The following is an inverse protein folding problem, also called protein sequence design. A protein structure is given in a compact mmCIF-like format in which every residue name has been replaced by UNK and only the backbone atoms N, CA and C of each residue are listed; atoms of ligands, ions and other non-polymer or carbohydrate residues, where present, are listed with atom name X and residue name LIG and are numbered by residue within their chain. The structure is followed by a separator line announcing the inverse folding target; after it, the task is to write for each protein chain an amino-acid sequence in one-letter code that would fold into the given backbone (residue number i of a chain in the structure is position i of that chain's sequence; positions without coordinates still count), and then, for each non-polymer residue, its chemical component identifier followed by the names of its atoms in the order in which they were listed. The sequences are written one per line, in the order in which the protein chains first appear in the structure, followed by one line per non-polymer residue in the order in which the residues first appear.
data_IF_224812568610
#
_entry.id   IF_224812568610
#
_cell.length_a   1.000
_cell.length_b   1.000
_cell.length_c   1.000
_cell.angle_alpha   90.00
_cell.angle_beta   90.00
_cell.angle_gamma   90.00
#
_symmetry.space_group_name_H-M   'P 1'
#
loop_
_entity.id
_entity.type
_entity.pdbx_description
1 polymer ?
#
# COMPACT_ATOMS: atom_id res chain seq x y z
N UNK A 1 -16.39 -43.80 -34.91
CA UNK A 1 -15.66 -42.40 -35.51
C UNK A 1 -15.74 -41.68 -34.33
N UNK A 2 -14.76 -41.90 -33.09
CA UNK A 2 -14.97 -41.30 -32.00
C UNK A 2 -13.91 -39.80 -31.88
N UNK A 3 -14.85 -38.80 -32.15
CA UNK A 3 -14.10 -37.43 -32.28
C UNK A 3 -13.63 -37.42 -31.14
N UNK A 4 -12.54 -37.91 -30.75
CA UNK A 4 -11.19 -36.81 -29.62
C UNK A 4 -11.26 -36.09 -29.61
N UNK A 5 -12.19 -35.28 -28.55
CA UNK A 5 -12.19 -33.76 -28.44
C UNK A 5 -10.64 -33.53 -27.81
N UNK A 6 -10.10 -32.94 -28.27
CA UNK A 6 -8.32 -32.44 -27.87
C UNK A 6 -8.81 -31.32 -27.18
N UNK A 7 -8.93 -31.58 -25.70
CA UNK A 7 -9.09 -30.19 -24.62
C UNK A 7 -7.62 -29.80 -24.62
N UNK A 8 -6.91 -29.55 -25.54
CA UNK A 8 -5.84 -28.51 -25.79
C UNK A 8 -5.99 -27.64 -23.65
N UNK A 9 -5.15 -28.56 -22.49
CA UNK A 9 -5.13 -27.46 -21.62
C UNK A 9 -4.74 -25.76 -22.00
N UNK A 10 -5.88 -24.50 -22.52
CA UNK A 10 -6.30 -23.74 -22.41
C UNK A 10 -4.95 -23.20 -21.24
N UNK A 11 -3.70 -22.87 -21.63
CA UNK A 11 -2.67 -22.41 -20.82
C UNK A 11 -3.21 -21.27 -19.70
N UNK A 12 -3.53 -21.37 -18.99
CA UNK A 12 -3.83 -20.75 -18.12
C UNK A 12 -3.00 -19.84 -17.04
N UNK A 13 -2.66 -18.77 -18.02
CA UNK A 13 -1.52 -17.95 -17.70
C UNK A 13 -1.93 -16.95 -18.17
N UNK A 14 -1.64 -15.63 -17.92
CA UNK A 14 -1.58 -14.51 -18.19
C UNK A 14 0.18 -13.92 -18.76
N UNK A 15 -0.19 -12.96 -19.33
CA UNK A 15 1.56 -12.86 -20.19
C UNK A 15 1.04 -11.32 -19.54
N UNK A 16 2.49 -10.80 -18.50
CA UNK A 16 3.22 -9.66 -18.16
C UNK A 16 4.18 -8.82 -18.81
N UNK A 17 3.71 -7.84 -19.79
CA UNK A 17 4.93 -6.70 -20.68
C UNK A 17 5.69 -6.20 -19.78
N UNK A 18 5.23 -5.70 -18.79
CA UNK A 18 6.34 -4.28 -17.92
C UNK A 18 6.25 -3.41 -19.08
N UNK A 19 7.33 -2.55 -19.30
CA UNK A 19 7.72 -1.50 -20.46
C UNK A 19 7.48 -2.28 -21.63
N UNK A 20 6.68 -2.30 -22.82
CA UNK A 20 6.52 -2.56 -23.72
C UNK A 20 7.16 -1.76 -24.19
N UNK A 21 7.64 -2.39 -25.26
CA UNK A 21 8.69 -1.10 -26.23
C UNK A 21 9.98 -1.02 -25.97
N UNK A 22 10.63 -1.67 -24.90
CA UNK A 22 11.65 -1.04 -24.09
C UNK A 22 12.44 -2.40 -23.78
N UNK A 23 12.23 -3.92 -24.07
CA UNK A 23 12.76 -4.69 -23.80
C UNK A 23 13.80 -4.64 -23.78
N UNK A 24 14.67 -4.05 -25.06
CA UNK A 24 16.17 -4.58 -24.86
C UNK A 24 17.04 -3.77 -23.92
N UNK A 25 16.61 -2.66 -23.35
CA UNK A 25 16.81 -1.82 -21.90
C UNK A 25 15.93 -2.33 -20.57
N UNK A 26 15.21 -3.53 -20.02
CA UNK A 26 14.57 -3.87 -19.45
C UNK A 26 15.91 -3.69 -17.91
N UNK A 27 17.22 -4.38 -18.79
CA UNK A 27 18.20 -4.69 -17.78
C UNK A 27 18.42 -3.42 -16.90
N UNK A 28 18.58 -1.93 -17.92
CA UNK A 28 18.96 -0.65 -17.51
C UNK A 28 17.74 -0.14 -16.54
N UNK A 29 16.57 -0.28 -16.98
CA UNK A 29 15.17 -0.18 -16.59
C UNK A 29 15.62 -0.60 -14.68
N UNK A 30 15.67 -2.08 -14.42
CA UNK A 30 15.34 -2.59 -13.84
C UNK A 30 16.75 -2.03 -12.55
N UNK A 31 17.81 -1.44 -12.72
CA UNK A 31 18.44 -0.83 -11.35
C UNK A 31 17.43 0.39 -10.53
N UNK A 32 17.09 1.23 -11.26
CA UNK A 32 16.32 2.04 -10.36
C UNK A 32 15.53 1.39 -9.42
N UNK A 33 14.94 0.50 -10.49
CA UNK A 33 13.20 -0.30 -9.51
C UNK A 33 14.16 -1.23 -8.22
N UNK A 34 14.77 -1.77 -8.89
CA UNK A 34 16.14 -2.95 -7.68
C UNK A 34 16.49 -1.56 -6.76
N UNK A 35 16.95 -0.52 -7.01
CA UNK A 35 17.16 0.37 -5.81
C UNK A 35 16.03 0.72 -4.66
N UNK A 36 15.26 1.14 -5.85
CA UNK A 36 13.74 1.47 -4.70
C UNK A 36 13.32 0.27 -3.82
N UNK A 37 13.76 -0.96 -4.32
CA UNK A 37 12.87 -1.88 -3.63
C UNK A 37 13.94 -2.39 -2.81
N UNK A 38 15.13 -2.27 -2.49
CA UNK A 38 15.92 -2.84 -1.52
C UNK A 38 16.27 -1.72 -0.36
N UNK A 39 16.27 0.04 -1.01
CA UNK A 39 15.41 1.10 -0.06
C UNK A 39 14.33 1.10 1.00
N UNK A 40 13.07 0.22 0.22
CA UNK A 40 11.81 -0.36 1.23
C UNK A 40 12.34 -1.11 1.87
N UNK A 41 13.07 -1.93 1.85
CA UNK A 41 13.13 -3.34 2.79
C UNK A 41 14.36 -3.20 3.54
N UNK A 42 15.12 -2.26 3.19
CA UNK A 42 16.75 -1.85 4.00
C UNK A 42 15.47 -0.77 5.49
N UNK A 43 14.86 0.00 4.84
CA UNK A 43 14.17 1.33 5.28
C UNK A 43 12.99 1.10 6.44
N UNK A 44 12.60 0.15 5.68
CA UNK A 44 11.18 -0.50 6.74
C UNK A 44 12.01 -1.91 7.76
N UNK A 45 12.21 -2.37 7.44
CA UNK A 45 13.49 -3.13 8.53
C UNK A 45 14.52 -2.73 9.60
N UNK A 46 14.67 -1.41 9.06
CA UNK A 46 15.26 -0.85 10.12
C UNK A 46 14.72 -0.27 10.94
N UNK A 47 13.50 0.33 10.74
CA UNK A 47 12.33 0.77 11.61
C UNK A 47 12.05 -0.25 12.81
N UNK A 48 11.49 -1.11 12.02
CA UNK A 48 11.17 -2.49 12.94
C UNK A 48 11.92 -2.91 13.89
N UNK A 49 13.79 -2.76 13.39
CA UNK A 49 14.57 -2.95 14.43
C UNK A 49 14.78 -2.48 15.30
N UNK A 50 14.99 -1.01 14.89
CA UNK A 50 14.97 0.22 16.17
C UNK A 50 13.66 0.07 16.90
N UNK A 51 12.49 -0.13 16.57
CA UNK A 51 11.39 -0.09 17.22
C UNK A 51 11.26 -1.40 18.38
N UNK A 52 11.92 -2.30 17.99
CA UNK A 52 12.05 -3.68 18.74
C UNK A 52 13.07 -3.78 20.22
N UNK A 53 14.03 -2.98 19.40
CA UNK A 53 14.86 -3.03 20.69
C UNK A 53 15.94 -1.91 21.64
N UNK A 54 14.59 -0.78 21.23
CA UNK A 54 14.38 0.58 21.72
C UNK A 54 12.95 0.37 22.93
N UNK A 55 13.34 0.30 24.18
CA UNK A 55 12.00 0.28 25.27
C UNK A 55 11.72 1.22 25.15
N UNK A 56 11.90 2.54 25.29
CA UNK A 56 11.35 3.37 24.90
C UNK A 56 10.70 4.32 23.36
N UNK A 57 10.81 3.37 22.87
CA UNK A 57 10.03 3.68 21.54
C UNK A 57 8.56 2.56 21.57
N UNK A 58 8.22 2.11 23.02
CA UNK A 58 7.37 0.94 22.65
C UNK A 58 5.85 1.76 23.34
N UNK A 59 5.39 3.06 22.22
CA UNK A 59 4.35 3.80 22.64
C UNK A 59 3.82 3.49 21.58
N UNK A 60 2.12 3.88 21.47
CA UNK A 60 0.86 3.99 20.58
C UNK A 60 1.49 3.62 19.11
N UNK A 61 1.56 5.17 19.26
CA UNK A 61 2.75 5.71 17.67
C UNK A 61 3.17 4.68 16.93
N UNK A 62 4.49 4.02 17.89
CA UNK A 62 5.37 3.65 17.02
C UNK A 62 5.17 2.09 16.79
N UNK A 63 3.72 1.09 17.32
CA UNK A 63 3.39 0.14 17.53
C UNK A 63 2.28 0.31 15.89
N UNK A 64 1.79 1.44 15.70
CA UNK A 64 1.33 1.65 14.88
C UNK A 64 2.56 1.92 13.14
N UNK A 65 3.37 2.71 13.32
CA UNK A 65 4.61 2.79 12.85
C UNK A 65 5.27 1.11 12.26
N UNK A 66 5.04 0.16 13.00
CA UNK A 66 5.51 -0.94 12.94
C UNK A 66 5.05 -1.61 11.96
N UNK A 67 3.40 -1.48 12.57
CA UNK A 67 2.39 -2.33 11.26
C UNK A 67 2.01 -1.39 10.31
N UNK A 68 2.98 -0.35 9.86
CA UNK A 68 2.59 0.45 8.47
C UNK A 68 4.07 -0.48 7.65
N UNK A 69 5.23 -0.36 8.52
CA UNK A 69 6.18 -1.03 8.28
C UNK A 69 6.44 -2.17 7.60
N UNK A 70 5.67 -3.10 8.85
CA UNK A 70 4.69 -4.90 8.09
C UNK A 70 4.22 -4.67 6.88
N UNK A 71 3.32 -3.62 6.68
CA UNK A 71 2.59 -3.57 5.69
C UNK A 71 3.41 -3.92 4.07
N UNK A 72 4.08 -2.45 4.03
CA UNK A 72 5.69 -1.63 3.21
C UNK A 72 6.15 -3.14 2.52
N UNK A 73 6.62 -3.83 3.57
CA UNK A 73 7.41 -5.05 3.05
C UNK A 73 6.24 -6.17 2.54
N UNK A 74 5.37 -6.51 2.73
CA UNK A 74 4.31 -7.50 2.45
C UNK A 74 4.05 -6.88 1.08
N UNK A 75 3.91 -5.56 1.02
CA UNK A 75 3.49 -5.04 -0.59
C UNK A 75 4.94 -5.27 -1.58
N UNK A 76 6.17 -4.94 -0.95
CA UNK A 76 7.35 -5.03 -1.83
C UNK A 76 7.26 -6.81 -2.26
N UNK A 77 7.41 -7.38 -1.52
CA UNK A 77 7.13 -9.02 -0.79
C UNK A 77 6.27 -10.05 -2.19
N UNK A 78 5.62 -8.78 -2.26
CA UNK A 78 3.97 -9.51 -3.19
C UNK A 78 4.56 -9.17 -4.51
N UNK A 79 5.01 -8.14 -4.94
CA UNK A 79 5.59 -7.67 -6.42
C UNK A 79 6.70 -8.04 -7.02
N UNK A 80 8.17 -7.76 -6.18
CA UNK A 80 9.28 -7.96 -6.11
C UNK A 80 9.50 -9.38 -7.02
N UNK A 81 8.74 -10.74 -7.06
CA UNK A 81 9.41 -11.88 -7.14
C UNK A 81 9.09 -11.51 -8.97
N UNK A 82 7.74 -10.94 -9.50
CA UNK A 82 7.33 -10.61 -10.55
C UNK A 82 7.80 -9.77 -11.28
N UNK A 83 8.32 -8.67 -10.92
CA UNK A 83 9.27 -7.23 -11.48
C UNK A 83 10.80 -7.80 -11.64
N UNK A 84 11.39 -8.85 -10.27
CA UNK A 84 12.66 -9.37 -11.37
C UNK A 84 12.43 -10.29 -12.68
N UNK A 85 11.23 -11.11 -12.15
CA UNK A 85 11.20 -12.41 -12.69
C UNK A 85 11.10 -11.58 -14.36
N UNK A 86 10.43 -10.18 -14.77
CA UNK A 86 10.58 -9.91 -16.21
C UNK A 86 11.56 -9.38 -16.70
N UNK A 87 12.11 -8.62 -15.58
CA UNK A 87 13.44 -7.63 -15.93
C UNK A 87 14.95 -8.06 -16.12
N UNK A 88 15.39 -9.51 -15.23
CA UNK A 88 15.98 -10.26 -15.36
C UNK A 88 16.10 -11.60 -15.76
N UNK A 89 15.32 -11.83 -15.98
CA UNK A 89 15.01 -13.38 -16.37
C UNK A 89 14.05 -13.69 -17.61
N UNK A 90 13.53 -12.63 -18.09
CA UNK A 90 12.18 -12.10 -18.88
C UNK A 90 11.31 -13.23 -18.76
N UNK A 91 11.31 -13.94 -17.39
CA UNK A 91 10.17 -14.61 -17.27
C UNK A 91 8.14 -14.03 -17.17
N UNK A 92 8.08 -13.65 -17.98
CA UNK A 92 6.36 -12.88 -18.38
C UNK A 92 5.36 -13.45 -18.01
N UNK A 93 5.22 -14.74 -17.83
CA UNK A 93 4.24 -15.96 -17.66
C UNK A 93 3.94 -15.86 -16.21
N UNK A 94 2.45 -15.57 -15.93
CA UNK A 94 2.17 -15.95 -14.57
C UNK A 94 0.70 -16.73 -14.35
N UNK A 95 1.30 -17.80 -13.62
CA UNK A 95 -0.68 -18.55 -13.52
C UNK A 95 -1.75 -18.00 -12.82
N UNK A 96 -3.10 -17.83 -13.73
CA UNK A 96 -4.16 -17.57 -13.27
C UNK A 96 -4.23 -17.26 -11.88
N UNK A 97 -4.06 -19.04 -10.74
CA UNK A 97 -4.30 -18.62 -9.34
C UNK A 97 -3.24 -17.94 -8.55
N UNK A 98 -1.85 -17.66 -9.23
CA UNK A 98 -0.59 -17.16 -8.67
C UNK A 98 -0.90 -15.54 -9.00
N UNK A 99 -1.80 -14.85 -10.13
CA UNK A 99 -2.39 -13.86 -10.52
C UNK A 99 -3.09 -13.05 -9.27
N UNK A 100 -4.16 -14.19 -9.15
CA UNK A 100 -4.55 -13.50 -8.22
C UNK A 100 -5.37 -13.92 -6.94
N UNK A 101 -3.91 -14.74 -6.28
CA UNK A 101 -2.68 -14.49 -5.04
C UNK A 101 -2.56 -13.12 -4.92
N UNK A 102 -1.31 -12.95 -5.97
CA UNK A 102 -0.97 -11.80 -5.71
C UNK A 102 -1.69 -10.05 -5.69
N UNK A 103 -2.73 -10.22 -6.53
CA UNK A 103 -3.62 -9.07 -6.20
C UNK A 103 -4.92 -8.89 -5.32
N UNK A 104 -4.84 -10.40 -4.31
CA UNK A 104 -5.35 -10.39 -3.12
C UNK A 104 -4.68 -9.60 -2.20
N UNK A 105 -2.99 -10.17 -1.94
CA UNK A 105 -2.51 -9.69 -0.79
C UNK A 105 -2.04 -8.13 -1.26
N UNK A 106 -1.75 -7.66 -2.62
CA UNK A 106 -1.88 -6.42 -2.57
C UNK A 106 -2.31 -5.25 -2.66
N UNK A 107 -3.78 -5.94 -2.49
CA UNK A 107 -5.45 -5.26 -2.40
C UNK A 107 -5.53 -4.73 -1.08
N UNK A 108 -5.23 -6.66 -0.07
CA UNK A 108 -5.59 -6.28 1.44
C UNK A 108 -4.37 -5.90 1.81
N UNK A 109 -3.39 -5.64 1.45
CA UNK A 109 -2.17 -5.03 2.08
C UNK A 109 -2.29 -3.04 2.07
N UNK A 110 -2.59 -2.89 0.90
CA UNK A 110 -3.42 -1.33 0.72
C UNK A 110 -4.52 -0.79 1.52
N UNK A 111 -5.36 -1.67 1.79
CA UNK A 111 -6.56 -1.65 2.87
C UNK A 111 -6.30 -1.70 4.30
N UNK A 112 -5.25 -2.40 4.96
CA UNK A 112 -4.88 -2.28 5.77
C UNK A 112 -3.56 -1.09 5.88
N UNK A 113 -3.22 -0.58 5.43
CA UNK A 113 -2.09 0.47 4.94
C UNK A 113 -2.89 1.86 5.77
N UNK A 114 -4.39 1.94 4.95
CA UNK A 114 -5.23 2.81 5.06
C UNK A 114 -5.85 3.11 6.60
N UNK A 115 -6.21 1.51 6.99
CA UNK A 115 -6.96 1.42 8.13
C UNK A 115 -5.90 1.76 9.73
N UNK A 116 -4.28 1.68 8.76
CA UNK A 116 -3.22 2.21 9.74
C UNK A 116 -3.24 3.97 10.03
N UNK A 117 -3.10 4.12 8.58
CA UNK A 117 -2.99 5.31 8.75
C UNK A 117 -4.36 6.29 9.42
N UNK A 118 -5.51 5.66 9.59
CA UNK A 118 -6.68 5.70 10.15
C UNK A 118 -6.43 5.82 11.53
N UNK A 119 -6.05 5.03 12.20
CA UNK A 119 -5.31 4.68 13.89
C UNK A 119 -4.55 5.57 14.08
N UNK A 120 -3.43 6.20 13.00
CA UNK A 120 -2.73 6.73 13.78
C UNK A 120 -2.92 8.04 13.87
N UNK A 121 -3.97 8.44 12.50
CA UNK A 121 -4.74 10.02 13.15
C UNK A 121 -5.29 10.27 14.52
N UNK A 122 -6.48 8.99 14.51
CA UNK A 122 -7.03 8.49 15.82
C UNK A 122 -5.68 9.20 17.26
N UNK A 123 -4.64 8.19 17.01
CA UNK A 123 -3.43 7.86 18.19
C UNK A 123 -3.32 9.95 18.51
N UNK A 124 -2.77 10.39 17.55
CA UNK A 124 -2.79 11.86 17.41
C UNK A 124 -3.90 12.62 17.82
N UNK A 125 -5.22 12.21 17.52
CA UNK A 125 -6.19 12.98 18.24
C UNK A 125 -6.12 12.93 19.81
N UNK A 126 -6.14 11.33 20.24
CA UNK A 126 -6.09 11.36 21.86
C UNK A 126 -4.93 12.09 22.28
N UNK A 127 -3.92 11.90 22.04
CA UNK A 127 -2.62 12.41 22.33
C UNK A 127 -2.70 13.92 22.26
N UNK A 128 -3.57 14.78 21.81
CA UNK A 128 -3.35 16.34 21.31
C UNK A 128 -4.74 16.55 22.58
N UNK A 129 -5.77 15.98 21.80
CA UNK A 129 -7.20 16.75 22.64
C UNK A 129 -7.46 16.07 24.00
N UNK A 130 -6.89 14.79 24.30
CA UNK A 130 -7.22 14.04 25.56
C UNK A 130 -5.71 13.55 26.36
N UNK A 131 -4.68 14.48 26.46
CA UNK A 131 -3.11 14.10 27.10
C UNK A 131 -3.18 13.11 28.03
N UNK A 132 -4.03 13.73 29.41
CA UNK A 132 -4.27 12.88 30.49
C UNK A 132 -4.55 11.40 30.53
N UNK A 133 -5.52 10.72 29.29
CA UNK A 133 -6.42 9.66 29.55
C UNK A 133 -4.84 9.19 28.28
N UNK A 134 -4.56 9.59 27.72
CA UNK A 134 -3.77 9.02 26.21
C UNK A 134 -3.77 7.22 26.43
N UNK A 135 -2.59 6.95 27.61
CA UNK A 135 -2.13 5.77 28.03
C UNK A 135 -3.41 4.80 28.31
N UNK A 136 -4.45 5.12 29.03
CA UNK A 136 -5.55 4.44 29.40
C UNK A 136 -6.42 4.31 28.23
N UNK A 137 -6.91 5.45 27.09
CA UNK A 137 -7.21 4.67 26.11
C UNK A 137 -6.66 3.64 24.95
N UNK A 138 -5.11 4.62 24.91
CA UNK A 138 -4.65 3.62 23.67
C UNK A 138 -3.48 2.45 24.73
N UNK A 139 -4.50 1.84 25.33
CA UNK A 139 -3.87 0.14 25.83
C UNK A 139 -3.27 -0.74 24.76
N UNK A 140 -1.98 -1.36 24.93
CA UNK A 140 -1.25 -1.94 23.59
C UNK A 140 -2.67 -3.15 23.15
N UNK A 141 -3.00 -3.51 24.47
CA UNK A 141 -4.32 -4.63 24.02
C UNK A 141 -5.58 -4.05 23.05
N UNK A 142 -5.52 -3.12 23.27
CA UNK A 142 -6.48 -2.15 22.22
C UNK A 142 -5.60 -2.27 20.89
N UNK A 143 -4.28 -1.78 20.86
CA UNK A 143 -3.81 -1.31 19.40
C UNK A 143 -3.42 -3.01 18.77
N UNK A 144 -3.65 -4.02 19.39
CA UNK A 144 -2.98 -5.14 19.12
C UNK A 144 -4.79 -5.32 18.44
N UNK A 145 -5.74 -5.14 18.80
CA UNK A 145 -7.18 -5.35 18.77
C UNK A 145 -7.76 -4.42 17.80
N UNK A 146 -7.21 -3.19 17.27
CA UNK A 146 -7.28 -2.11 16.30
C UNK A 146 -6.58 -3.05 14.99
N UNK A 147 -5.25 -3.50 14.98
CA UNK A 147 -4.19 -3.75 14.05
C UNK A 147 -4.95 -5.19 12.87
N UNK A 148 -5.71 -6.31 14.28
CA UNK A 148 -5.60 -7.60 13.64
C UNK A 148 -7.54 -7.30 13.24
N UNK A 149 -8.41 -5.93 13.58
CA UNK A 149 -9.01 -5.88 13.24
C UNK A 149 -9.30 -4.80 11.40
N UNK A 150 -7.99 -3.76 11.59
CA UNK A 150 -7.43 -3.62 10.37
C UNK A 150 -7.61 -4.78 9.06
N UNK A 151 -6.44 -5.80 9.72
CA UNK A 151 -6.40 -7.10 8.49
C UNK A 151 -7.65 -7.53 8.30
N UNK A 152 -8.51 -8.13 9.31
CA UNK A 152 -9.45 -8.60 9.38
C UNK A 152 -10.22 -7.98 8.27
N UNK A 153 -10.90 -6.76 8.57
CA UNK A 153 -11.98 -5.67 7.15
C UNK A 153 -11.31 -6.21 6.16
N UNK A 154 -9.69 -5.82 5.74
CA UNK A 154 -9.13 -5.44 4.56
C UNK A 154 -9.57 -6.78 3.69
N UNK A 155 -9.12 -8.11 4.21
CA UNK A 155 -8.87 -9.09 3.75
C UNK A 155 -10.56 -9.89 3.71
N UNK A 156 -11.47 -9.06 4.07
CA UNK A 156 -13.05 -10.14 4.45
C UNK A 156 -13.43 -8.78 2.72
N UNK A 157 -13.39 -7.68 2.99
CA UNK A 157 -13.84 -6.69 2.14
C UNK A 157 -13.01 -7.20 0.39
N UNK A 158 -11.37 -7.73 0.41
CA UNK A 158 -10.82 -8.11 -0.95
C UNK A 158 -11.18 -9.65 -0.99
N UNK A 159 -11.54 -10.45 -0.40
CA UNK A 159 -11.69 -11.49 -0.77
C UNK A 159 -12.56 -12.28 -1.93
N UNK A 160 -13.84 -11.54 -1.96
CA UNK A 160 -14.77 -11.29 -3.16
C UNK A 160 -14.33 -11.74 -4.95
N UNK A 161 -12.98 -10.54 -4.75
CA UNK A 161 -12.44 -9.91 -6.09
C UNK A 161 -12.27 -10.96 -6.91
N UNK A 162 -10.61 -12.18 -6.08
CA UNK A 162 -10.73 -13.40 -7.22
C UNK A 162 -11.65 -14.27 -6.82
N UNK A 163 -12.54 -14.53 -6.18
CA UNK A 163 -14.09 -15.31 -7.33
C UNK A 163 -14.49 -15.07 -8.36
N UNK A 164 -14.79 -13.34 -7.98
CA UNK A 164 -15.85 -12.59 -8.99
C UNK A 164 -14.56 -12.63 -10.06
N UNK A 165 -13.04 -12.68 -10.32
CA UNK A 165 -12.42 -12.32 -11.54
C UNK A 165 -12.75 -14.07 -12.15
N UNK A 166 -12.38 -15.56 -11.49
CA UNK A 166 -12.70 -16.25 -11.68
C UNK A 166 -13.82 -17.13 -12.68
N UNK A 167 -14.99 -15.99 -12.26
CA UNK A 167 -16.30 -16.13 -13.13
C UNK A 167 -15.88 -16.03 -14.75
N UNK A 168 -15.10 -15.03 -14.69
CA UNK A 168 -14.81 -14.28 -15.89
C UNK A 168 -14.58 -15.56 -17.07
N UNK A 169 -15.09 -15.20 -18.51
CA UNK A 169 -13.94 -16.11 -19.43
C UNK A 169 -13.37 -14.82 -20.21
N UNK A 170 -12.04 -15.09 -20.34
CA UNK A 170 -10.70 -14.03 -21.17
C UNK A 170 -10.21 -15.16 -22.49
N UNK A 171 -11.07 -14.45 -23.25
CA UNK A 171 -11.43 -14.64 -24.74
C UNK A 171 -10.54 -13.20 -25.40
N UNK A 172 -10.05 -12.17 -25.23
CA UNK A 172 -8.57 -11.48 -25.41
C UNK A 172 -7.56 -11.71 -25.06
N UNK A 173 -7.06 -10.99 -25.49
CA UNK A 173 -5.52 -11.67 -25.43
C UNK A 173 -5.20 -11.78 -23.92
N UNK A 174 -4.57 -12.60 -23.54
CA UNK A 174 -3.92 -12.93 -22.15
C UNK A 174 -3.07 -12.16 -21.62
N UNK A 175 -2.56 -10.75 -22.24
CA UNK A 175 -1.38 -9.48 -21.88
C UNK A 175 -1.91 -8.55 -21.04
N UNK A 176 -1.06 -8.27 -20.15
CA UNK A 176 -1.31 -7.52 -19.05
C UNK A 176 -0.21 -6.37 -19.47
N UNK A 177 -0.54 -5.28 -19.84
CA UNK A 177 0.40 -4.44 -19.73
C UNK A 177 1.05 -3.55 -18.40
N UNK A 178 1.32 -4.54 -17.12
CA UNK A 178 2.23 -4.03 -15.78
C UNK A 178 3.07 -5.35 -15.74
N UNK A 179 3.64 -5.24 -15.04
CA UNK A 179 4.47 -6.40 -14.92
C UNK A 179 3.86 -6.93 -12.76
N UNK A 180 2.87 -6.73 -13.05
CA UNK A 180 1.90 -7.20 -11.32
C UNK A 180 0.43 -7.46 -11.35
N UNK A 181 -0.14 -8.15 -10.89
CA UNK A 181 -1.66 -8.22 -11.25
C UNK A 181 -1.93 -7.40 -10.59
N UNK A 182 -3.07 -6.63 -11.09
CA UNK A 182 -4.15 -5.62 -11.42
C UNK A 182 -5.22 -5.95 -11.16
N UNK A 183 -6.49 -5.67 -10.15
CA UNK A 183 -7.78 -6.11 -10.42
C UNK A 183 -8.63 -5.46 -12.05
N UNK A 184 -8.49 -3.81 -12.20
CA UNK A 184 -9.02 -3.31 -13.21
C UNK A 184 -8.40 -3.91 -14.90
N UNK A 185 -7.03 -3.95 -14.28
CA UNK A 185 -6.75 -4.32 -15.89
C UNK A 185 -6.76 -6.16 -16.30
N UNK A 186 -6.83 -6.43 -15.08
CA UNK A 186 -7.55 -8.07 -15.33
C UNK A 186 -8.85 -8.23 -16.12
N UNK A 187 -10.12 -7.06 -15.46
CA UNK A 187 -11.45 -7.00 -15.95
C UNK A 187 -11.22 -6.66 -17.56
N UNK A 188 -10.22 -5.75 -17.67
CA UNK A 188 -10.09 -5.55 -19.49
C UNK A 188 -10.08 -6.33 -19.79
N UNK A 189 -9.38 -8.20 -19.86
CA UNK A 189 -9.38 -8.92 -20.55
C UNK A 189 -10.86 -9.74 -20.41
N UNK A 190 -11.41 -9.46 -19.97
CA UNK A 190 -13.14 -10.23 -20.01
C UNK A 190 -13.53 -9.98 -21.03
N UNK A 191 -14.40 -10.69 -21.57
CA UNK A 191 -15.48 -10.90 -22.66
C UNK A 191 -17.21 -10.84 -22.29
N UNK A 192 -17.03 -11.22 -21.05
CA UNK A 192 -18.35 -11.26 -20.09
C UNK A 192 -18.53 -9.87 -19.48
N UNK A 193 -19.77 -9.88 -19.12
CA UNK A 193 -20.47 -8.39 -18.17
C UNK A 193 -19.20 -8.13 -17.20
N UNK A 194 -18.62 -6.61 -16.80
CA UNK A 194 -17.86 -6.78 -16.11
C UNK A 194 -18.22 -6.26 -14.63
N UNK A 195 -19.81 -5.76 -14.86
CA UNK A 195 -20.70 -4.83 -14.05
C UNK A 195 -20.35 -5.19 -12.40
N UNK A 196 -20.78 -6.37 -12.25
CA UNK A 196 -20.47 -6.38 -11.23
C UNK A 196 -19.63 -6.57 -10.33
N UNK A 197 -18.18 -6.63 -10.98
CA UNK A 197 -17.28 -6.60 -10.30
C UNK A 197 -16.43 -4.83 -10.59
N UNK A 198 -16.84 -3.97 -11.45
CA UNK A 198 -16.94 -2.77 -11.11
C UNK A 198 -17.45 -2.02 -10.18
N UNK A 199 -18.86 -2.33 -10.14
CA UNK A 199 -19.49 -1.82 -8.59
C UNK A 199 -19.12 -2.68 -7.67
N UNK A 200 -18.89 -3.67 -7.51
CA UNK A 200 -17.82 -4.10 -6.25
C UNK A 200 -16.48 -3.75 -6.09
N UNK A 201 -16.18 -3.25 -7.04
CA UNK A 201 -14.72 -3.17 -6.86
C UNK A 201 -14.43 -0.83 -5.93
N UNK A 202 -15.69 -0.24 -6.66
CA UNK A 202 -16.14 0.91 -6.35
C UNK A 202 -16.48 0.08 -5.11
N UNK A 203 -17.64 -0.54 -4.54
CA UNK A 203 -17.63 -0.25 -3.10
C UNK A 203 -16.91 -0.26 -2.32
N UNK A 204 -16.08 -1.53 -2.44
CA UNK A 204 -14.58 -1.61 -1.98
C UNK A 204 -13.73 -0.29 -1.86
N UNK A 205 -13.53 0.82 -2.70
CA UNK A 205 -12.69 2.16 -2.92
C UNK A 205 -13.24 3.37 -1.72
N UNK A 206 -14.96 2.87 -1.62
CA UNK A 206 -16.10 3.82 -0.77
C UNK A 206 -15.85 3.46 0.19
N UNK A 207 -15.98 2.14 0.55
CA UNK A 207 -16.32 1.89 1.96
C UNK A 207 -14.20 1.75 3.06
N UNK A 208 -13.46 1.76 2.06
CA UNK A 208 -12.25 2.02 2.51
C UNK A 208 -11.55 3.57 2.36
N UNK A 209 -11.56 4.18 1.23
CA UNK A 209 -10.78 5.23 0.71
C UNK A 209 -11.69 6.56 1.40
N UNK A 210 -12.69 6.12 1.05
CA UNK A 210 -14.00 7.14 1.12
C UNK A 210 -13.93 7.47 2.60
N UNK A 211 -14.33 5.94 3.38
CA UNK A 211 -14.73 6.30 4.51
C UNK A 211 -13.72 6.88 5.74
N UNK A 212 -12.26 6.19 5.09
CA UNK A 212 -10.98 6.25 5.87
C UNK A 212 -10.61 7.20 6.00
N UNK A 213 -10.57 7.94 4.69
CA UNK A 213 -10.19 9.21 4.66
C UNK A 213 -11.10 10.34 5.05
N UNK A 214 -12.47 10.62 5.27
CA UNK A 214 -13.23 11.01 6.13
C UNK A 214 -12.96 11.40 7.51
N UNK A 215 -12.66 10.01 8.31
CA UNK A 215 -12.54 10.20 9.46
C UNK A 215 -10.92 10.54 9.67
N UNK A 216 -10.22 10.14 8.94
CA UNK A 216 -8.56 11.19 9.27
C UNK A 216 -9.07 12.67 9.25
N UNK A 217 -9.70 13.11 7.99
CA UNK A 217 -9.99 14.33 7.71
C UNK A 217 -10.71 15.27 9.64
N UNK A 218 -12.11 14.56 9.57
CA UNK A 218 -12.59 14.78 10.87
C UNK A 218 -11.88 14.92 11.86
N UNK A 219 -11.14 13.68 12.38
CA UNK A 219 -9.62 13.87 13.29
C UNK A 219 -9.17 15.18 13.08
N UNK A 220 -8.49 15.52 11.78
CA UNK A 220 -7.73 16.69 12.00
C UNK A 220 -7.88 18.06 12.13
N UNK A 221 -9.75 18.01 11.43
CA UNK A 221 -10.39 18.84 12.02
C UNK A 221 -10.61 19.50 13.62
N UNK A 222 -10.87 18.28 14.20
CA UNK A 222 -10.99 18.28 15.54
C UNK A 222 -9.59 18.59 16.29
N UNK A 223 -8.42 18.12 16.01
CA UNK A 223 -7.16 18.45 16.30
C UNK A 223 -7.05 20.48 15.95
N UNK A 224 -7.24 20.72 14.86
CA UNK A 224 -7.01 21.62 14.54
C UNK A 224 -7.53 22.96 15.21
N UNK A 225 -9.01 22.64 16.27
CA UNK A 225 -9.94 23.17 16.35
C UNK A 225 -9.35 23.35 18.37
N UNK A 226 -8.90 22.34 18.65
CA UNK A 226 -8.33 21.77 19.86
C UNK A 226 -6.52 22.78 19.91
N UNK A 227 -5.90 22.65 18.81
CA UNK A 227 -4.45 23.23 18.68
C UNK A 227 -5.22 24.99 18.59
N UNK A 228 -5.84 25.58 17.86
CA UNK A 228 -6.32 26.86 17.92
C UNK A 228 -6.79 27.31 19.56
N UNK A 229 -7.57 26.45 19.93
CA UNK A 229 -7.76 27.06 21.42
C UNK A 229 -6.63 26.87 22.45
N UNK A 230 -5.60 26.81 21.96
CA UNK A 230 -4.14 26.70 23.34
C UNK A 230 -3.72 27.85 23.25
N UNK A 231 -3.73 28.61 24.42
CA UNK A 231 -3.06 30.11 24.77
C UNK A 231 -1.15 30.25 23.98
N UNK A 232 -0.74 29.44 24.28
CA UNK A 232 0.86 29.78 23.99
C UNK A 232 1.17 29.23 22.44
N UNK A 233 1.72 29.98 21.57
CA UNK A 233 2.13 30.09 20.13
C UNK A 233 3.11 28.70 20.16
N UNK A 234 4.11 28.72 21.15
CA UNK A 234 4.78 27.36 20.79
C UNK A 234 3.98 26.21 21.39
N UNK A 235 3.16 25.96 22.11
CA UNK A 235 2.29 24.85 21.92
C UNK A 235 1.84 24.12 21.06
N UNK A 236 1.02 25.41 19.87
CA UNK A 236 0.64 25.21 18.92
C UNK A 236 1.45 24.28 18.12
N UNK A 237 2.57 25.17 17.48
CA UNK A 237 3.92 24.58 16.94
C UNK A 237 4.01 23.36 17.04
N UNK A 238 4.20 22.88 18.35
CA UNK A 238 5.05 21.77 19.05
C UNK A 238 3.63 20.64 18.61
N UNK A 239 2.51 21.07 18.38
CA UNK A 239 1.48 20.26 18.04
C UNK A 239 1.48 19.97 16.84
N UNK A 240 1.29 20.77 15.77
CA UNK A 240 0.96 20.74 14.58
C UNK A 240 2.47 19.96 14.17
N UNK A 241 3.88 20.04 14.85
CA UNK A 241 4.81 19.45 14.27
C UNK A 241 4.73 18.31 14.19
N UNK A 242 3.99 17.72 15.27
CA UNK A 242 3.99 16.15 15.19
C UNK A 242 3.07 15.49 14.70
N UNK A 243 1.74 16.34 13.87
CA UNK A 243 0.97 16.15 12.84
C UNK A 243 1.56 15.81 11.01
N UNK A 244 2.74 16.77 11.51
CA UNK A 244 3.03 16.77 9.76
C UNK A 244 3.85 15.76 9.35
N UNK A 245 4.38 14.98 10.28
CA UNK A 245 4.84 13.16 9.15
C UNK A 245 3.70 12.59 9.18
N UNK A 246 2.61 12.44 9.63
CA UNK A 246 1.91 11.82 9.68
C UNK A 246 0.47 12.08 7.95
N UNK A 247 0.77 13.59 8.54
CA UNK A 247 -0.11 13.68 6.72
C UNK A 247 0.66 13.64 5.91
N UNK A 248 1.87 14.23 5.89
CA UNK A 248 2.88 13.71 4.72
C UNK A 248 2.03 12.65 4.10
N UNK A 249 2.23 11.20 5.14
CA UNK A 249 2.19 10.11 4.94
C UNK A 249 0.72 9.61 4.34
N UNK A 250 0.13 10.40 5.04
CA UNK A 250 -1.70 10.61 4.30
C UNK A 250 -1.93 11.20 2.75
N UNK A 251 -0.82 11.80 2.50
CA UNK A 251 -1.12 12.33 1.36
C UNK A 251 -0.21 11.34 0.34
N UNK A 252 0.67 10.79 1.00
CA UNK A 252 1.62 10.09 0.01
C UNK A 252 1.21 8.40 -0.40
N UNK A 253 0.35 8.49 0.61
CA UNK A 253 -0.66 7.25 0.30
C UNK A 253 -1.79 7.53 -0.70
N UNK A 254 -2.92 8.59 -0.21
CA UNK A 254 -4.31 9.21 -1.00
C UNK A 254 -3.80 9.34 -2.39
N UNK A 255 -3.15 10.41 -2.13
CA UNK A 255 -3.03 11.31 -3.96
C UNK A 255 -2.37 9.76 -4.88
N UNK A 256 -1.28 8.94 -4.74
CA UNK A 256 -1.47 8.22 -5.62
C UNK A 256 -2.57 7.21 -5.84
N UNK A 257 -3.58 6.75 -4.78
CA UNK A 257 -4.21 5.77 -5.07
C UNK A 257 -5.46 6.10 -5.80
N UNK A 258 -5.81 7.60 -5.72
CA UNK A 258 -7.14 8.30 -6.20
C UNK A 258 -6.47 8.34 -7.33
N UNK A 259 -5.39 9.06 -8.10
CA UNK A 259 -4.64 9.03 -9.34
C UNK A 259 -4.70 7.86 -10.03
N UNK A 260 -4.17 6.56 -9.64
CA UNK A 260 -4.03 5.58 -10.68
C UNK A 260 -5.59 5.46 -10.53
N UNK A 261 -6.73 5.46 -9.89
CA UNK A 261 -8.47 5.21 -9.90
C UNK A 261 -8.61 5.35 -10.96
N UNK A 262 -8.67 6.95 -11.10
CA UNK A 262 -9.30 7.85 -11.99
C UNK A 262 -8.14 7.71 -13.35
N UNK A 263 -7.19 7.32 -13.48
CA UNK A 263 -6.58 7.19 -14.59
C UNK A 263 -6.81 5.76 -15.68
N UNK A 264 -7.24 4.78 -14.25
CA UNK A 264 -7.69 3.40 -14.92
C UNK A 264 -9.36 3.61 -15.11
N UNK A 265 -9.99 4.56 -14.97
CA UNK A 265 -11.32 4.52 -15.11
C UNK A 265 -11.72 5.56 -16.10
N UNK A 266 -10.96 6.84 -16.17
CA UNK A 266 -11.51 7.76 -16.89
C UNK A 266 -10.45 8.10 -18.18
N UNK A 267 -8.79 7.71 -18.06
CA UNK A 267 -8.00 7.95 -18.47
C UNK A 267 -7.89 6.88 -19.58
N UNK A 268 -8.91 6.35 -20.49
CA UNK A 268 -8.64 5.69 -21.96
C UNK A 268 -8.11 6.06 -22.81
N UNK A 269 -8.21 7.29 -23.10
CA UNK A 269 -7.49 8.21 -23.85
C UNK A 269 -5.66 8.14 -23.48
N UNK A 270 -5.20 8.20 -22.49
CA UNK A 270 -4.08 8.21 -21.80
C UNK A 270 -3.37 7.26 -22.67
N UNK A 271 -1.82 7.78 -22.90
CA UNK A 271 -0.73 6.52 -23.41
C UNK A 271 -0.77 5.68 -22.05
N UNK A 272 -0.29 4.55 -22.48
CA UNK A 272 0.41 3.06 -21.79
C UNK A 272 0.79 3.43 -20.60
N UNK A 273 1.75 4.12 -21.30
CA UNK A 273 3.16 4.64 -19.81
C UNK A 273 2.71 5.09 -19.20
N UNK A 274 1.59 6.33 -18.94
CA UNK A 274 1.29 6.79 -17.96
C UNK A 274 0.23 6.11 -17.01
N UNK A 275 -0.45 4.78 -17.62
CA UNK A 275 -0.62 3.53 -16.56
C UNK A 275 -0.06 2.92 -15.69
N UNK A 276 1.40 2.71 -16.44
CA UNK A 276 2.00 2.01 -16.08
C UNK A 276 2.66 2.65 -14.92
N UNK A 277 3.29 4.15 -15.10
CA UNK A 277 3.89 4.85 -14.42
C UNK A 277 3.03 4.88 -12.82
N UNK A 278 2.29 5.41 -13.01
CA UNK A 278 0.37 5.59 -12.09
C UNK A 278 0.72 4.16 -10.70
N UNK A 279 0.44 3.05 -11.45
CA UNK A 279 0.76 1.71 -10.85
C UNK A 279 2.33 1.48 -10.03
N UNK A 280 3.63 1.73 -10.78
CA UNK A 280 4.46 1.85 -10.10
C UNK A 280 4.23 2.84 -8.88
N UNK A 281 3.91 4.29 -9.06
CA UNK A 281 4.42 5.40 -8.23
C UNK A 281 3.06 4.84 -6.55
N UNK A 282 2.02 4.32 -7.47
CA UNK A 282 1.11 4.18 -6.21
C UNK A 282 1.70 2.76 -5.25
N UNK A 283 2.04 1.67 -5.84
CA UNK A 283 2.95 0.68 -5.48
C UNK A 283 3.73 0.66 -4.63
N UNK A 284 4.63 1.78 -5.31
CA UNK A 284 6.18 1.98 -4.59
C UNK A 284 6.67 3.30 -3.85
N UNK A 285 5.44 4.55 -4.25
CA UNK A 285 6.15 6.09 -3.35
C UNK A 285 5.75 5.72 -1.99
N UNK A 286 4.29 5.59 -1.48
CA UNK A 286 3.86 5.27 -0.27
C UNK A 286 5.37 3.94 0.69
N UNK A 287 5.45 2.86 0.24
CA UNK A 287 6.51 2.12 1.03
C UNK A 287 8.02 2.92 1.28
N UNK A 288 8.15 3.66 0.24
CA UNK A 288 9.65 3.92 -0.32
C UNK A 288 9.73 5.29 1.10
N UNK A 289 8.21 6.00 0.57
CA UNK A 289 8.59 7.42 1.44
C UNK A 289 7.82 7.65 3.12
N UNK A 290 7.43 6.47 4.05
CA UNK A 290 7.22 6.20 5.05
C UNK A 290 8.13 6.00 6.02
N UNK A 291 9.41 5.19 5.43
CA UNK A 291 10.35 5.50 6.09
C UNK A 291 11.48 5.96 6.38
N UNK A 292 11.19 6.93 4.98
CA UNK A 292 12.23 8.25 4.91
C UNK A 292 11.55 9.13 6.41
N UNK A 293 10.29 9.83 5.74
CA UNK A 293 9.29 10.63 6.43
C UNK A 293 9.74 10.48 8.09
N UNK A 294 9.19 9.16 8.25
CA UNK A 294 9.41 8.92 9.85
C UNK A 294 10.88 8.86 10.14
N UNK A 295 12.26 8.87 9.95
CA UNK A 295 13.27 8.99 9.87
C UNK A 295 13.78 10.32 10.10
N UNK A 296 13.13 10.92 9.35
CA UNK A 296 13.55 12.55 9.28
C UNK A 296 13.01 12.98 10.38
N UNK A 297 11.56 13.28 10.33
CA UNK A 297 10.62 14.32 11.32
C UNK A 297 10.57 13.43 12.77
N UNK A 298 10.71 11.74 13.09
CA UNK A 298 10.78 11.74 14.33
C UNK A 298 11.74 11.78 15.10
N UNK A 299 12.26 12.71 15.81
CA UNK A 299 13.78 12.90 16.61
C UNK A 299 14.33 11.95 17.21
N UNK A 300 12.84 10.98 17.77
CA UNK A 300 13.77 10.08 18.84
C UNK A 300 14.49 9.03 17.49
N UNK A 301 13.48 8.35 16.91
CA UNK A 301 13.79 7.46 15.67
C UNK A 301 15.33 7.69 14.93
N UNK A 302 15.20 9.26 14.49
CA UNK A 302 16.36 9.41 13.70
C UNK A 302 17.64 9.79 14.92
N UNK A 303 17.40 9.82 15.94
CA UNK A 303 18.85 9.63 16.98
C UNK A 303 19.25 8.51 16.90
N UNK A 304 18.00 7.31 17.49
CA UNK A 304 18.61 6.27 17.52
C UNK A 304 18.65 5.12 16.31
N UNK A 305 18.69 5.59 15.07
CA UNK A 305 19.36 5.07 13.95
C UNK A 305 20.80 5.57 14.14
N UNK A 306 20.82 7.16 13.65
CA UNK A 306 22.42 7.79 14.17
C UNK A 306 23.35 7.01 15.42
N UNK A 307 22.64 6.96 16.37
CA UNK A 307 23.86 5.99 17.11
C UNK A 307 24.22 5.01 16.98
N UNK A 308 23.09 4.16 16.32
CA UNK A 308 23.02 2.35 16.25
C UNK A 308 24.67 2.21 15.04
N UNK A 309 24.36 3.29 14.15
CA UNK A 309 25.45 3.80 13.03
C UNK A 309 26.63 3.87 13.80
N UNK A 310 27.23 5.10 14.53
CA UNK A 310 27.88 4.85 15.26
C UNK A 310 28.86 4.06 16.50
N UNK A 311 27.80 3.17 17.25
CA UNK A 311 28.30 1.62 17.20
C UNK A 311 28.85 0.83 16.68
N UNK A 312 28.97 1.08 14.95
CA UNK A 312 29.14 -0.35 13.93
C UNK A 312 30.52 0.15 13.39
N UNK A 313 31.36 1.61 13.85
CA UNK A 313 32.59 1.90 14.11
C UNK A 313 33.50 1.41 14.74
#
# INVERSE_FOLDING_TARGET
MIILYNTSLQKATFFLTGFQGLEEIHSWISIPFCSIYLTVILGNVTILHVIRTDATLHEPMYYFLAMLALTDLGLCLSTLPTVLGIFWFDAREIGIPACFTQLFFIHTLSLVESSVLLSMSIDRYVAICNPLRYSTILTPRRIVKMGLSSVLRSALLILPLPFLLKRFQYCRSHVLAHAYCLHLEIMKLACSSIIVNHIYGLFVVACTVGVDSLLIFLSYTLILQAVLGKASHQERLRALNTCISHICAVLLFYIPMIGLSLVHRFGEHLPRIVHLLMSYVYLLVPPLMNPIVYSIKTKQIRQRIIKKFEFVK
#
